data_IF_386779411970
#
_entry.id   IF_386779411970
#
_cell.length_a   1.000
_cell.length_b   1.000
_cell.length_c   1.000
_cell.angle_alpha   90.00
_cell.angle_beta   90.00
_cell.angle_gamma   90.00
#
_symmetry.space_group_name_H-M   'P 1'
#
loop_
_entity.id
_entity.type
_entity.pdbx_description
1 polymer ?
#
# COMPACT_ATOMS: atom_id res chain seq x y z
N UNK A 1 -37.66 0.02 -62.25
CA UNK A 1 -37.85 -1.09 -61.55
C UNK A 1 -36.82 -1.85 -60.62
N UNK A 2 -35.66 -1.04 -59.55
CA UNK A 2 -34.74 -1.69 -59.21
C UNK A 2 -34.24 -0.94 -57.85
N UNK A 3 -34.49 -0.98 -57.00
CA UNK A 3 -34.94 -0.77 -56.23
C UNK A 3 -33.30 -1.07 -55.34
N UNK A 4 -32.42 -0.15 -54.74
CA UNK A 4 -30.85 -0.50 -54.03
C UNK A 4 -31.22 0.34 -52.37
N UNK A 5 -31.25 -0.89 -52.21
CA UNK A 5 -31.06 -0.94 -50.69
C UNK A 5 -29.81 -0.86 -50.02
N UNK A 6 -29.40 0.73 -49.58
CA UNK A 6 -28.26 0.75 -48.50
C UNK A 6 -28.80 0.18 -47.30
N UNK A 7 -27.37 -0.55 -47.41
CA UNK A 7 -27.77 -1.34 -45.52
C UNK A 7 -26.52 -0.10 -44.88
N UNK A 8 -27.64 0.36 -43.89
CA UNK A 8 -26.67 1.22 -43.22
C UNK A 8 -26.18 0.01 -41.72
N UNK A 9 -24.53 -0.40 -41.57
CA UNK A 9 -24.33 -0.78 -40.39
C UNK A 9 -23.67 0.16 -39.62
N UNK A 10 -24.64 0.27 -38.63
CA UNK A 10 -23.96 0.73 -37.22
C UNK A 10 -23.61 -0.03 -36.58
N UNK A 11 -22.32 0.31 -36.55
CA UNK A 11 -21.33 0.35 -35.66
C UNK A 11 -21.89 0.74 -34.15
N UNK A 12 -21.87 -0.03 -33.47
CA UNK A 12 -21.99 0.18 -31.93
C UNK A 12 -20.73 -0.03 -31.25
N UNK A 13 -19.77 1.15 -31.57
CA UNK A 13 -18.90 1.09 -30.69
C UNK A 13 -19.09 0.93 -28.86
N UNK A 14 -19.06 0.02 -28.57
CA UNK A 14 -19.43 -0.16 -27.10
C UNK A 14 -17.96 0.58 -26.62
N UNK A 15 -18.02 1.88 -25.87
CA UNK A 15 -16.90 2.15 -25.15
C UNK A 15 -17.02 1.66 -23.79
N UNK A 16 -15.77 0.30 -23.67
CA UNK A 16 -15.51 0.42 -22.25
C UNK A 16 -14.62 1.12 -21.62
N UNK A 17 -15.81 2.46 -21.21
CA UNK A 17 -15.25 3.17 -20.22
C UNK A 17 -14.60 2.30 -18.87
N UNK A 18 -13.61 1.99 -18.78
CA UNK A 18 -13.16 1.41 -18.07
C UNK A 18 -12.90 2.45 -16.86
N UNK A 19 -13.86 3.35 -16.24
CA UNK A 19 -13.90 4.38 -14.91
C UNK A 19 -13.08 3.46 -13.85
N UNK A 20 -11.80 3.40 -13.58
CA UNK A 20 -10.72 3.28 -12.54
C UNK A 20 -10.81 4.53 -11.88
N UNK A 21 -11.86 4.33 -11.58
CA UNK A 21 -11.70 5.71 -10.36
C UNK A 21 -11.58 5.35 -8.79
N UNK A 22 -10.34 4.58 -9.12
CA UNK A 22 -9.69 4.38 -7.96
C UNK A 22 -9.04 5.53 -7.17
N UNK A 23 -9.42 6.04 -6.67
CA UNK A 23 -8.77 7.28 -6.07
C UNK A 23 -8.80 6.49 -4.19
N UNK A 24 -8.84 5.15 -4.60
CA UNK A 24 -8.54 3.57 -3.09
C UNK A 24 -7.09 3.61 -3.26
N UNK A 25 -6.71 4.50 -2.27
CA UNK A 25 -5.27 3.89 -1.73
C UNK A 25 -5.23 2.60 -1.63
N UNK A 26 -6.17 1.87 -2.43
CA UNK A 26 -6.29 0.28 -2.39
C UNK A 26 -4.91 -0.36 -2.72
N UNK A 27 -4.30 -1.33 -2.40
CA UNK A 27 -3.38 -2.40 -2.93
C UNK A 27 -3.99 -2.69 -4.44
N UNK A 28 -3.06 -2.21 -5.27
CA UNK A 28 -3.44 -3.46 -7.00
C UNK A 28 -3.00 -4.87 -6.58
N UNK A 29 -3.76 -5.59 -7.10
CA UNK A 29 -3.28 -7.06 -6.82
C UNK A 29 -1.81 -6.97 -8.21
N UNK A 30 -1.08 -7.77 -7.82
CA UNK A 30 0.23 -8.14 -8.72
C UNK A 30 1.55 -7.76 -8.07
N UNK A 31 1.53 -7.49 -6.62
CA UNK A 31 2.89 -6.87 -5.90
C UNK A 31 3.34 -8.13 -5.40
N UNK A 32 5.02 -8.19 -6.11
CA UNK A 32 5.95 -9.11 -5.79
C UNK A 32 6.65 -8.82 -4.07
N UNK A 33 5.51 -9.43 -3.45
CA UNK A 33 5.44 -9.83 -1.70
C UNK A 33 6.57 -10.91 -1.25
N UNK A 34 7.70 -11.38 -2.60
CA UNK A 34 8.38 -12.51 -1.79
C UNK A 34 9.52 -11.48 -1.26
N UNK A 35 10.02 -12.40 0.10
CA UNK A 35 10.98 -11.53 0.94
C UNK A 35 11.89 -13.49 1.90
N UNK A 36 12.51 -13.02 1.89
CA UNK A 36 13.80 -14.28 2.62
C UNK A 36 14.40 -13.23 3.89
N UNK A 37 14.23 -13.72 5.04
CA UNK A 37 15.01 -13.43 6.29
C UNK A 37 14.40 -12.02 6.84
N UNK A 38 12.67 -11.64 6.73
CA UNK A 38 12.61 -10.20 7.14
C UNK A 38 11.15 -9.86 6.75
N UNK A 39 11.30 -8.73 6.58
CA UNK A 39 9.46 -7.98 6.03
C UNK A 39 9.74 -7.07 4.55
N UNK A 40 8.88 -7.05 3.61
CA UNK A 40 9.46 -6.02 2.43
C UNK A 40 8.10 -5.29 2.63
N UNK A 41 8.37 -4.09 2.93
CA UNK A 41 7.25 -3.48 2.36
C UNK A 41 7.05 -2.70 1.03
N UNK A 42 6.41 -3.16 0.09
CA UNK A 42 5.97 -2.87 -1.23
C UNK A 42 5.52 -1.92 -1.63
N UNK A 43 4.58 -1.44 -0.54
CA UNK A 43 3.59 -0.35 -1.04
C UNK A 43 3.58 0.68 0.40
N UNK A 44 3.61 1.73 0.23
CA UNK A 44 4.06 2.48 -0.65
C UNK A 44 5.50 2.24 -0.78
N UNK A 45 5.54 2.78 -2.92
CA UNK A 45 5.98 2.21 -3.89
C UNK A 45 7.39 2.90 -3.81
N UNK A 46 6.73 4.42 -3.93
CA UNK A 46 7.91 5.25 -3.62
C UNK A 46 7.68 6.15 -4.80
N UNK A 47 7.51 7.66 -4.52
CA UNK A 47 7.24 8.98 -5.31
C UNK A 47 6.00 9.47 -4.71
N UNK A 48 4.80 8.39 -4.28
CA UNK A 48 3.63 9.42 -4.28
C UNK A 48 3.53 10.42 -3.46
N UNK A 49 2.57 11.00 -3.63
CA UNK A 49 2.15 11.88 -2.63
C UNK A 49 0.26 11.91 -2.07
N UNK A 50 0.61 11.75 -0.07
CA UNK A 50 -0.91 12.27 -0.05
C UNK A 50 -0.72 12.77 1.33
N UNK A 51 -2.01 12.90 1.48
CA UNK A 51 -2.47 14.29 2.58
C UNK A 51 -2.56 14.33 4.03
N UNK A 52 -1.90 14.68 4.84
CA UNK A 52 -2.38 14.24 6.01
C UNK A 52 -3.87 14.30 6.17
N UNK A 53 -4.28 13.45 6.91
CA UNK A 53 -5.68 12.68 7.34
C UNK A 53 -6.08 11.53 6.71
N UNK A 54 -4.97 11.33 5.37
CA UNK A 54 -5.62 10.04 4.36
C UNK A 54 -5.44 8.75 4.86
N UNK A 55 -6.48 8.39 4.80
CA UNK A 55 -6.17 6.50 4.78
C UNK A 55 -5.25 5.60 3.61
N UNK A 56 -4.43 5.32 3.94
CA UNK A 56 -3.42 4.52 2.94
C UNK A 56 -3.21 3.09 3.07
N UNK A 57 -3.47 2.33 2.30
CA UNK A 57 -3.09 0.48 2.41
C UNK A 57 -1.62 0.09 2.37
N UNK A 58 -1.04 0.09 3.39
CA UNK A 58 0.43 -0.75 3.26
C UNK A 58 0.13 -1.99 2.90
N UNK A 59 1.27 -2.56 2.08
CA UNK A 59 1.53 -3.97 1.17
C UNK A 59 2.72 -3.95 1.60
N UNK A 60 2.93 -5.29 2.69
CA UNK A 60 3.57 -6.06 3.14
C UNK A 60 4.00 -7.51 2.55
N UNK A 61 5.42 -7.96 2.20
CA UNK A 61 5.58 -9.74 2.70
C UNK A 61 6.02 -9.64 3.95
N UNK A 62 6.48 -11.10 4.66
CA UNK A 62 7.43 -11.48 5.64
C UNK A 62 7.24 -12.94 5.60
N UNK A 63 8.58 -13.87 6.14
CA UNK A 63 8.81 -14.92 6.42
C UNK A 63 8.75 -14.40 7.92
N UNK A 64 8.80 -13.75 8.77
CA UNK A 64 9.12 -13.63 9.89
C UNK A 64 7.72 -14.08 11.16
N UNK A 65 7.59 -15.16 11.51
CA UNK A 65 6.65 -15.72 12.52
C UNK A 65 6.72 -14.72 13.44
N UNK A 66 5.87 -14.13 13.50
CA UNK A 66 5.41 -13.03 15.01
C UNK A 66 3.82 -13.06 15.56
N UNK A 67 3.58 -12.63 16.45
CA UNK A 67 2.75 -12.24 17.22
C UNK A 67 1.80 -11.00 16.68
N UNK A 68 2.56 -10.14 15.72
CA UNK A 68 2.00 -9.21 15.04
C UNK A 68 2.98 -8.69 14.70
N UNK A 69 2.60 -6.97 14.02
CA UNK A 69 3.50 -6.00 13.63
C UNK A 69 3.15 -4.77 13.88
N UNK A 70 4.33 -4.25 13.63
CA UNK A 70 3.76 -2.43 13.97
C UNK A 70 4.08 -1.48 12.58
N UNK A 71 3.16 -0.84 12.74
CA UNK A 71 3.00 0.12 11.25
C UNK A 71 3.53 1.26 11.79
N UNK A 72 4.60 1.57 11.39
CA UNK A 72 5.41 3.32 11.91
C UNK A 72 5.00 4.44 10.40
N UNK A 73 5.23 5.68 11.03
CA UNK A 73 5.50 6.29 10.16
C UNK A 73 6.95 6.97 10.80
N UNK A 74 7.68 7.11 9.63
CA UNK A 74 8.81 7.92 9.73
C UNK A 74 9.33 8.89 8.66
N UNK A 75 10.15 9.21 9.09
CA UNK A 75 10.99 10.67 8.30
C UNK A 75 12.43 10.70 8.13
N UNK A 76 12.99 9.94 8.91
CA UNK A 76 14.54 9.88 8.99
C UNK A 76 14.95 8.63 9.29
N UNK A 77 15.68 8.08 9.30
CA UNK A 77 16.48 6.62 9.31
C UNK A 77 16.89 6.55 11.06
N UNK A 78 17.28 7.61 11.52
CA UNK A 78 17.26 7.47 13.11
C UNK A 78 16.14 7.80 13.85
N UNK A 79 14.93 8.35 12.98
CA UNK A 79 13.76 8.55 14.12
C UNK A 79 13.13 7.20 14.47
N UNK A 80 12.66 6.89 15.66
CA UNK A 80 11.94 5.92 16.15
C UNK A 80 10.95 5.54 15.60
N UNK A 81 10.12 7.03 14.80
CA UNK A 81 8.57 7.02 14.28
C UNK A 81 7.76 6.83 15.04
N UNK A 82 6.52 6.98 14.27
CA UNK A 82 4.85 7.33 15.49
C UNK A 82 4.26 6.20 14.77
N UNK A 83 3.49 5.82 15.64
CA UNK A 83 2.73 4.51 15.08
C UNK A 83 1.48 4.63 15.24
N UNK A 84 1.49 3.93 14.10
CA UNK A 84 0.03 4.48 12.74
C UNK A 84 -0.96 3.27 13.29
N UNK A 85 -0.66 2.00 13.28
CA UNK A 85 -1.62 0.96 13.66
C UNK A 85 -0.27 -0.28 14.40
N UNK A 86 -1.44 -1.21 15.15
CA UNK A 86 -0.79 -2.43 15.83
C UNK A 86 -1.57 -3.22 15.57
N UNK A 87 -1.32 -4.06 14.19
CA UNK A 87 -1.25 -5.48 13.98
C UNK A 87 -1.19 -6.41 15.71
N UNK A 88 -2.42 -6.87 15.65
CA UNK A 88 -2.08 -8.15 17.03
C UNK A 88 -2.34 -9.77 16.14
N UNK A 89 -2.68 -9.66 15.10
CA UNK A 89 -2.70 -10.68 14.66
C UNK A 89 -1.84 -10.66 13.18
N UNK A 90 -0.39 -11.21 13.14
CA UNK A 90 0.28 -11.15 12.19
C UNK A 90 -0.24 -12.05 11.08
N UNK A 91 0.30 -11.56 9.68
CA UNK A 91 -0.88 -12.47 8.12
C UNK A 91 -1.32 -13.57 8.84
N UNK A 92 -2.47 -13.99 9.53
CA UNK A 92 -3.01 -15.32 9.58
C UNK A 92 -2.11 -16.48 10.08
N UNK A 93 -1.35 -15.77 10.84
CA UNK A 93 -0.72 -16.69 11.26
C UNK A 93 0.80 -17.35 10.80
N UNK A 94 1.09 -17.45 9.84
CA UNK A 94 1.83 -17.71 9.09
C UNK A 94 2.75 -16.70 8.05
N UNK A 95 4.06 -16.66 7.82
CA UNK A 95 4.74 -15.59 7.74
C UNK A 95 5.60 -16.68 6.47
N UNK A 96 4.97 -16.75 5.44
CA UNK A 96 5.65 -17.93 4.45
C UNK A 96 6.39 -16.92 3.15
N UNK A 97 7.25 -15.67 3.12
CA UNK A 97 7.59 -15.20 2.63
C UNK A 97 7.56 -14.97 1.26
N UNK A 98 6.06 -15.23 1.14
CA UNK A 98 5.46 -15.20 -0.50
C UNK A 98 3.87 -14.01 -0.42
N UNK A 99 3.07 -14.54 0.55
CA UNK A 99 2.05 -13.17 0.53
C UNK A 99 2.35 -12.35 0.73
N UNK A 100 1.17 -11.59 -0.09
CA UNK A 100 1.10 -10.14 0.17
C UNK A 100 0.01 -9.81 1.40
N UNK A 101 0.38 -8.69 2.39
CA UNK A 101 -0.46 -8.74 3.76
C UNK A 101 -0.68 -7.29 3.55
N UNK A 102 -2.19 -6.95 3.65
CA UNK A 102 -2.52 -5.22 3.56
C UNK A 102 -3.07 -4.92 4.95
N UNK A 103 -2.62 -3.58 4.95
CA UNK A 103 -3.11 -3.27 6.68
C UNK A 103 -3.46 -1.96 5.88
N UNK A 104 -4.65 -1.14 6.40
CA UNK A 104 -5.37 -0.02 6.06
C UNK A 104 -4.87 0.70 7.51
N UNK A 105 -3.72 2.04 7.18
CA UNK A 105 -3.35 3.02 8.23
C UNK A 105 -4.03 4.35 7.84
N UNK A 106 -4.07 5.21 8.89
CA UNK A 106 -4.52 6.57 8.49
C UNK A 106 -3.05 7.48 9.06
N UNK A 107 -2.58 8.58 7.63
CA UNK A 107 -1.54 9.89 8.08
C UNK A 107 -1.95 10.51 8.63
N UNK A 108 -2.65 10.34 9.97
CA UNK A 108 -3.03 11.47 11.19
C UNK A 108 -1.62 12.13 11.47
N UNK A 109 -2.42 13.79 11.60
CA UNK A 109 -1.78 14.55 12.49
C UNK A 109 -1.80 14.08 14.46
N UNK A 110 -2.91 13.03 14.76
CA UNK A 110 -2.75 13.19 16.06
C UNK A 110 -1.85 12.05 16.41
N UNK A 111 -1.45 11.00 15.19
CA UNK A 111 -0.42 9.96 15.35
C UNK A 111 1.00 10.56 14.75
N UNK A 112 1.20 12.48 15.04
CA UNK A 112 2.35 12.63 14.80
C UNK A 112 3.01 13.12 13.11
N UNK A 113 2.02 12.39 12.28
CA UNK A 113 2.16 12.86 10.94
C UNK A 113 2.09 14.30 10.67
N UNK A 114 3.20 14.81 9.61
CA UNK A 114 3.40 16.01 9.67
C UNK A 114 3.65 16.15 7.88
N UNK A 115 3.47 16.78 7.51
CA UNK A 115 4.03 17.50 6.13
C UNK A 115 5.48 17.17 5.94
N UNK A 116 6.14 16.24 4.93
CA UNK A 116 7.60 15.97 4.48
C UNK A 116 8.14 15.70 2.92
N UNK A 117 8.34 15.56 2.72
CA UNK A 117 9.14 15.10 1.54
C UNK A 117 9.84 14.10 1.37
N UNK A 118 9.84 13.20 2.89
CA UNK A 118 11.19 12.13 3.04
C UNK A 118 9.97 11.34 3.87
N UNK A 119 8.93 10.92 3.75
CA UNK A 119 8.04 9.90 4.82
C UNK A 119 8.24 8.51 4.23
N UNK A 120 8.51 7.84 5.12
CA UNK A 120 8.51 6.23 5.27
C UNK A 120 7.11 5.47 5.59
N UNK A 121 7.25 4.42 5.51
CA UNK A 121 6.37 3.03 6.61
C UNK A 121 7.47 2.40 6.81
N UNK A 122 7.48 1.89 7.90
CA UNK A 122 8.51 0.88 8.59
C UNK A 122 7.42 0.12 9.37
N UNK A 123 7.96 -1.57 8.73
CA UNK A 123 6.80 -2.35 9.66
C UNK A 123 7.85 -3.57 9.88
N UNK A 124 7.56 -3.48 11.77
CA UNK A 124 8.69 -4.30 12.27
C UNK A 124 7.69 -5.53 13.32
N UNK A 125 8.23 -6.58 13.22
CA UNK A 125 7.47 -7.27 13.90
C UNK A 125 7.80 -7.25 15.56
N UNK A 126 6.77 -7.78 16.19
CA UNK A 126 6.77 -7.33 17.63
C UNK A 126 7.86 -7.51 18.59
N UNK A 127 8.76 -9.02 18.50
CA UNK A 127 9.33 -9.72 19.29
C UNK A 127 10.42 -9.71 18.65
N UNK A 128 10.99 -9.29 17.11
CA UNK A 128 11.94 -9.76 16.09
C UNK A 128 12.07 -8.03 15.40
N UNK A 129 11.74 -7.11 16.32
CA UNK A 129 12.01 -5.52 15.74
C UNK A 129 13.01 -5.20 14.54
N UNK A 130 14.45 -6.10 15.09
CA UNK A 130 15.57 -6.04 13.84
C UNK A 130 15.63 -6.91 12.33
N UNK A 131 14.02 -7.39 12.08
CA UNK A 131 13.60 -8.08 10.68
C UNK A 131 12.54 -7.12 10.13
N UNK A 132 12.41 -5.89 10.94
CA UNK A 132 11.67 -4.86 10.13
C UNK A 132 12.18 -4.72 8.67
N UNK A 133 11.18 -3.78 8.19
CA UNK A 133 11.36 -3.79 6.65
C UNK A 133 10.64 -2.32 6.24
N UNK A 134 11.44 -1.19 5.60
CA UNK A 134 10.96 0.21 4.98
C UNK A 134 10.10 -0.11 3.80
N UNK A 135 9.51 0.90 3.55
CA UNK A 135 9.17 1.70 2.24
C UNK A 135 9.81 2.43 1.71
N UNK A 136 9.85 2.60 0.01
CA UNK A 136 10.43 3.72 -0.42
C UNK A 136 10.13 5.01 -0.15
N UNK A 137 10.70 5.80 0.02
CA UNK A 137 9.77 7.49 0.37
C UNK A 137 8.80 7.89 -0.78
N UNK A 138 7.87 8.42 0.23
CA UNK A 138 6.70 9.51 -0.11
C UNK A 138 7.14 10.55 0.06
N UNK A 139 6.05 11.73 -0.64
CA UNK A 139 5.37 12.70 0.00
C UNK A 139 4.47 13.15 0.95
N UNK A 140 4.53 14.12 1.74
CA UNK A 140 3.01 14.17 2.83
C UNK A 140 2.71 15.80 2.63
N UNK A 141 2.00 15.96 2.00
CA UNK A 141 1.59 17.11 2.19
C UNK A 141 0.39 17.76 3.02
N UNK A 142 -0.06 19.15 3.61
CA UNK A 142 -0.43 19.73 4.60
C UNK A 142 -2.21 19.48 4.16
#
# INVERSE_FOLDING_TARGET
MKFSHALILASSLAFFACGDDDSSTGAKSGYDCTVSDGVKVVYPAGGETFTVGDEITVVFGSDVEDNGYKILFRTDADDLGFNLSNESEGPEGKADGKTCYEVKVKLSAENGVKPTTTGFITVRPYNKGMKGGDSKTFTVKK
#
